data_IF_733008598660
#
_entry.id   IF_733008598660
#
_cell.length_a   1.000
_cell.length_b   1.000
_cell.length_c   1.000
_cell.angle_alpha   90.00
_cell.angle_beta   90.00
_cell.angle_gamma   90.00
#
_symmetry.space_group_name_H-M   'P 1'
#
loop_
_entity.id
_entity.type
_entity.pdbx_description
1 polymer ?
#
# COMPACT_ATOMS: atom_id res chain seq x y z
N UNK A 1 0.65 7.10 -27.96
CA UNK A 1 -1.18 7.47 -27.78
C UNK A 1 -1.68 6.21 -26.78
N UNK A 2 -0.64 4.93 -26.33
CA UNK A 2 -1.42 3.61 -25.33
C UNK A 2 -1.42 4.13 -24.25
N UNK A 3 0.25 5.08 -23.92
CA UNK A 3 1.27 5.05 -22.62
C UNK A 3 -0.21 6.47 -22.39
N UNK A 4 -0.33 7.54 -23.20
CA UNK A 4 -1.22 9.06 -22.67
C UNK A 4 -2.98 7.92 -22.14
N UNK A 5 -3.23 7.37 -23.07
CA UNK A 5 -4.38 6.67 -22.20
C UNK A 5 -4.23 6.10 -21.30
N UNK A 6 -3.63 5.24 -20.90
CA UNK A 6 -2.74 4.67 -19.60
C UNK A 6 -2.88 5.20 -17.87
N UNK A 7 -2.12 6.32 -18.14
CA UNK A 7 -1.75 8.06 -17.15
C UNK A 7 -3.41 8.35 -17.23
N UNK A 8 -4.39 8.67 -18.23
CA UNK A 8 -5.11 9.45 -18.07
C UNK A 8 -6.34 8.03 -17.51
N UNK A 9 -6.46 7.21 -17.78
CA UNK A 9 -7.08 5.85 -16.70
C UNK A 9 -6.72 5.52 -15.70
N UNK A 10 -5.18 5.35 -15.04
CA UNK A 10 -4.90 5.70 -13.64
C UNK A 10 -5.26 6.62 -13.00
N UNK A 11 -4.76 8.38 -13.69
CA UNK A 11 -5.44 9.31 -13.25
C UNK A 11 -6.81 9.67 -12.64
N UNK A 12 -7.79 8.94 -13.88
CA UNK A 12 -9.02 8.63 -13.59
C UNK A 12 -9.19 8.00 -12.14
N UNK A 13 -8.72 6.86 -12.49
CA UNK A 13 -8.70 5.83 -10.86
C UNK A 13 -8.69 6.42 -9.67
N UNK A 14 -7.26 7.31 -9.91
CA UNK A 14 -6.75 8.10 -8.56
C UNK A 14 -7.39 9.19 -7.93
N UNK A 15 -8.24 9.90 -8.99
CA UNK A 15 -9.24 10.48 -8.82
C UNK A 15 -10.96 10.05 -8.05
N UNK A 16 -11.37 9.40 -8.85
CA UNK A 16 -12.26 8.61 -7.85
C UNK A 16 -12.32 8.07 -6.94
N UNK A 17 -10.62 7.04 -6.43
CA UNK A 17 -10.36 6.99 -5.56
C UNK A 17 -10.42 8.00 -4.29
N UNK A 18 -10.13 8.90 -4.65
CA UNK A 18 -9.95 9.92 -3.35
C UNK A 18 -11.06 10.34 -3.18
N UNK A 19 -12.04 10.73 -4.51
CA UNK A 19 -13.81 11.13 -3.80
C UNK A 19 -14.05 9.81 -3.08
N UNK A 20 -14.03 8.86 -3.47
CA UNK A 20 -14.25 7.86 -2.35
C UNK A 20 -13.69 7.99 -1.29
N UNK A 21 -12.67 7.67 -0.95
CA UNK A 21 -11.89 8.35 0.43
C UNK A 21 -12.10 9.08 1.24
N UNK A 22 -12.88 10.17 0.69
CA UNK A 22 -13.06 11.81 1.39
C UNK A 22 -14.54 11.32 2.31
N UNK A 23 -15.19 10.21 2.15
CA UNK A 23 -16.61 9.82 2.34
C UNK A 23 -16.43 9.69 3.90
N UNK A 24 -15.11 9.34 4.55
CA UNK A 24 -15.09 8.77 5.37
C UNK A 24 -14.05 9.35 5.87
N UNK A 25 -12.97 9.76 5.43
CA UNK A 25 -11.18 10.21 6.00
C UNK A 25 -11.71 11.60 5.82
N UNK A 26 -11.18 12.92 6.69
CA UNK A 26 -10.73 13.84 6.26
C UNK A 26 -9.72 14.39 5.81
N UNK A 27 -9.43 15.12 4.41
CA UNK A 27 -8.37 15.99 4.04
C UNK A 27 -7.07 15.98 5.00
N UNK A 28 -6.86 15.73 5.52
CA UNK A 28 -5.94 15.61 6.52
C UNK A 28 -5.94 14.46 6.77
N UNK A 29 -6.85 13.64 7.27
CA UNK A 29 -6.21 11.97 7.28
C UNK A 29 -6.01 11.23 6.01
N UNK A 30 -6.30 11.83 5.15
CA UNK A 30 -6.27 10.83 3.74
C UNK A 30 -4.75 11.13 3.38
N UNK A 31 -4.48 12.69 3.63
CA UNK A 31 -2.62 13.65 2.90
C UNK A 31 -1.70 12.52 3.97
N UNK A 32 -2.09 12.48 5.29
CA UNK A 32 -1.31 11.72 6.39
C UNK A 32 -1.26 10.32 5.88
N UNK A 33 -2.66 9.77 6.40
CA UNK A 33 -1.95 8.29 5.93
C UNK A 33 -1.78 7.72 4.67
N UNK A 34 -1.81 8.50 3.48
CA UNK A 34 -1.48 8.34 2.15
C UNK A 34 0.13 8.12 2.29
N UNK A 35 0.64 9.56 2.98
CA UNK A 35 2.19 9.55 3.39
C UNK A 35 2.88 8.14 4.45
N UNK A 36 2.29 8.37 5.14
CA UNK A 36 2.09 6.80 6.18
C UNK A 36 2.57 5.98 5.19
N UNK A 37 1.39 5.57 4.75
CA UNK A 37 1.35 4.05 4.02
C UNK A 37 1.99 3.93 2.72
N UNK A 38 2.33 4.87 2.10
CA UNK A 38 3.35 5.36 1.07
C UNK A 38 4.93 5.10 1.82
N UNK A 39 5.36 5.88 2.64
CA UNK A 39 6.51 5.28 3.44
C UNK A 39 6.78 4.02 3.88
N UNK A 40 5.47 3.40 4.26
CA UNK A 40 5.57 1.80 5.00
C UNK A 40 5.82 0.94 4.02
N UNK A 41 5.07 1.20 2.60
CA UNK A 41 4.96 -0.07 1.82
C UNK A 41 6.36 0.37 0.93
N UNK A 42 6.97 1.25 0.53
CA UNK A 42 7.84 1.58 0.15
C UNK A 42 9.14 1.29 1.24
N UNK A 43 9.57 1.82 2.13
CA UNK A 43 10.82 1.78 3.22
C UNK A 43 10.69 -0.05 3.65
N UNK A 44 9.85 -0.68 3.65
CA UNK A 44 9.39 -1.93 4.41
C UNK A 44 9.95 -3.36 3.29
N UNK A 45 9.23 -2.48 1.67
CA UNK A 45 9.86 -3.39 0.40
C UNK A 45 11.30 -3.09 0.10
N UNK A 46 11.97 -2.02 0.43
CA UNK A 46 13.19 -1.26 -1.18
C UNK A 46 14.34 -1.54 0.58
N UNK A 47 13.95 -1.04 1.93
CA UNK A 47 15.16 -0.38 2.77
C UNK A 47 15.00 -1.60 4.35
N UNK A 48 13.68 -1.70 4.44
CA UNK A 48 14.15 -3.10 6.05
C UNK A 48 14.23 -4.08 6.20
N UNK A 49 14.45 -5.02 4.58
CA UNK A 49 15.00 -6.57 4.71
C UNK A 49 16.02 -6.16 3.40
N UNK A 50 16.53 -5.01 3.42
CA UNK A 50 17.76 -5.28 2.47
C UNK A 50 18.90 -5.89 3.86
N UNK A 51 18.74 -5.79 4.83
CA UNK A 51 19.66 -6.70 5.34
C UNK A 51 19.35 -8.52 5.18
N UNK A 52 17.99 -8.84 4.32
CA UNK A 52 18.47 -9.67 4.19
C UNK A 52 18.67 -10.21 2.59
N UNK A 53 19.19 -9.28 2.15
CA UNK A 53 19.41 -9.49 0.66
C UNK A 53 18.23 -10.30 -0.18
N UNK A 54 17.15 -10.35 -0.39
CA UNK A 54 15.67 -11.42 -1.17
C UNK A 54 15.65 -10.90 -1.71
N UNK A 55 15.40 -9.50 -1.86
CA UNK A 55 14.50 -8.98 -3.05
C UNK A 55 15.34 -7.40 -3.47
N UNK A 56 15.37 -7.04 -4.58
CA UNK A 56 16.53 -6.01 -4.52
C UNK A 56 15.66 -5.33 -6.44
N UNK A 57 15.92 -4.33 -6.49
CA UNK A 57 15.12 -3.92 -7.59
C UNK A 57 16.46 -3.68 -9.04
N UNK A 58 16.51 -4.14 -9.88
CA UNK A 58 17.41 -3.82 -10.87
C UNK A 58 17.78 -2.65 -10.80
N UNK A 59 18.79 -2.42 -11.32
CA UNK A 59 19.46 -1.25 -11.43
C UNK A 59 19.20 0.02 -12.62
N UNK A 60 18.47 -0.60 -13.98
CA UNK A 60 17.81 0.03 -14.66
C UNK A 60 16.47 0.65 -14.51
N UNK A 61 16.44 1.87 -15.18
CA UNK A 61 15.47 2.91 -14.82
C UNK A 61 13.94 2.61 -14.53
N UNK A 62 13.89 1.53 -15.38
CA UNK A 62 12.26 0.98 -15.80
C UNK A 62 11.72 0.70 -14.83
N UNK A 63 12.73 -0.65 -14.20
CA UNK A 63 12.13 -1.34 -13.07
C UNK A 63 12.32 -0.75 -11.70
N UNK A 64 13.09 0.35 -11.73
CA UNK A 64 12.69 1.60 -10.35
C UNK A 64 11.98 1.99 -10.69
N UNK A 65 11.21 2.82 -11.80
CA UNK A 65 10.18 3.81 -11.88
C UNK A 65 8.74 2.94 -11.25
N UNK A 66 8.94 1.42 -12.06
CA UNK A 66 7.61 0.94 -11.74
C UNK A 66 7.54 0.37 -10.47
N UNK A 67 8.88 -0.18 -9.67
CA UNK A 67 8.55 -0.12 -8.65
C UNK A 67 8.36 0.28 -7.45
N UNK A 68 9.08 2.09 -7.78
CA UNK A 68 8.17 3.03 -7.19
C UNK A 68 7.13 3.68 -7.04
N UNK A 69 6.36 3.71 -8.22
CA UNK A 69 4.80 4.06 -8.44
C UNK A 69 4.21 2.47 -7.77
N UNK A 70 4.58 1.27 -7.96
CA UNK A 70 3.91 0.19 -7.47
C UNK A 70 3.83 0.56 -5.91
N UNK A 71 4.92 0.14 -5.23
CA UNK A 71 4.71 0.50 -4.01
C UNK A 71 4.82 1.58 -3.24
N UNK A 72 5.11 2.73 -4.16
CA UNK A 72 4.85 4.19 -2.82
C UNK A 72 3.36 4.61 -3.73
N UNK A 73 2.88 4.05 -4.45
CA UNK A 73 1.37 4.78 -5.25
C UNK A 73 0.24 3.73 -5.16
N UNK A 74 0.55 2.77 -5.33
CA UNK A 74 -0.72 1.81 -6.26
C UNK A 74 -0.79 0.65 -4.82
N UNK A 75 -0.10 0.23 -4.30
CA UNK A 75 -0.01 -0.63 -3.10
C UNK A 75 -1.14 -0.09 -1.73
N UNK A 76 0.20 1.45 -1.40
CA UNK A 76 -0.55 1.81 -0.46
C UNK A 76 -2.13 2.79 -1.24
N UNK A 77 -2.06 3.12 -1.98
CA UNK A 77 -3.58 3.87 -2.36
C UNK A 77 -5.18 2.28 -2.17
N UNK A 78 -4.43 1.21 -2.45
CA UNK A 78 -5.14 -0.09 -2.39
C UNK A 78 -4.88 -0.46 -0.66
N UNK A 79 -4.01 0.02 0.25
CA UNK A 79 -4.20 0.07 1.37
C UNK A 79 -4.77 1.31 2.04
N UNK A 80 -5.23 2.20 1.90
CA UNK A 80 -6.37 3.13 1.84
C UNK A 80 -7.49 2.60 1.75
N UNK A 81 -7.74 1.86 0.76
CA UNK A 81 -8.96 1.45 1.00
C UNK A 81 -9.77 0.26 1.76
N UNK A 82 -8.35 -0.73 1.76
CA UNK A 82 -8.41 -1.70 3.06
C UNK A 82 -8.60 -1.25 4.48
N UNK A 83 -8.10 0.17 4.82
CA UNK A 83 -8.22 1.03 6.26
C UNK A 83 -9.62 1.22 6.04
N UNK A 84 -10.20 2.04 4.88
CA UNK A 84 -11.45 2.72 4.58
C UNK A 84 -12.84 1.31 5.29
N UNK A 85 -12.67 0.35 4.69
CA UNK A 85 -13.47 -0.40 4.81
C UNK A 85 -13.56 -0.86 6.61
N UNK A 86 -12.20 -1.07 6.95
CA UNK A 86 -12.20 -1.35 8.43
C UNK A 86 -12.61 0.04 9.11
N UNK A 87 -12.69 1.48 8.51
CA UNK A 87 -13.07 1.84 9.77
C UNK A 87 -15.34 2.19 8.71
N UNK A 88 -15.63 1.40 8.06
CA UNK A 88 -16.99 1.23 8.05
C UNK A 88 -17.71 0.01 9.19
N UNK A 89 -18.97 0.01 8.96
CA UNK A 89 -19.92 -0.86 9.80
C UNK A 89 -19.83 -2.23 9.39
N UNK A 90 -19.14 -2.43 7.90
CA UNK A 90 -19.45 -4.15 7.46
C UNK A 90 -19.04 -5.22 8.80
N UNK A 91 -19.35 -6.33 8.78
CA UNK A 91 -18.97 -7.46 9.26
C UNK A 91 -17.26 -7.72 9.36
N UNK A 92 -16.83 -7.93 10.19
CA UNK A 92 -15.23 -8.18 10.84
C UNK A 92 -15.03 -9.24 9.78
N UNK A 93 -15.47 -10.18 9.15
CA UNK A 93 -15.06 -11.34 8.51
C UNK A 93 -14.92 -10.38 6.98
N UNK A 94 -15.87 -9.74 6.49
CA UNK A 94 -15.94 -9.20 5.52
C UNK A 94 -14.54 -8.42 5.27
N UNK A 95 -14.34 -7.24 6.59
CA UNK A 95 -13.01 -6.53 6.70
C UNK A 95 -11.83 -7.66 6.76
N UNK A 96 -11.77 -8.65 7.31
CA UNK A 96 -10.56 -9.82 7.22
C UNK A 96 -10.39 -10.04 5.63
N UNK A 97 -11.27 -10.47 4.91
CA UNK A 97 -11.15 -11.36 3.58
C UNK A 97 -10.71 -9.70 2.35
N UNK A 98 -11.30 -8.77 2.53
CA UNK A 98 -10.39 -7.67 2.38
C UNK A 98 -9.24 -7.69 2.16
N UNK A 99 -8.75 -7.69 3.60
CA UNK A 99 -6.97 -7.62 3.99
C UNK A 99 -6.75 -8.81 3.49
N UNK A 100 -7.25 -9.83 3.23
CA UNK A 100 -6.44 -10.93 3.21
C UNK A 100 -5.76 -11.36 1.56
N UNK A 101 -7.44 -10.56 1.10
CA UNK A 101 -6.95 -9.93 -1.06
C UNK A 101 -5.97 -9.20 -1.11
N UNK A 102 -5.75 -7.76 -0.41
CA UNK A 102 -4.92 -6.78 -0.27
C UNK A 102 -3.31 -7.34 0.03
N UNK A 103 -3.36 -8.22 1.09
CA UNK A 103 -2.25 -9.49 1.07
C UNK A 103 -1.59 -10.10 -0.23
N UNK A 104 -2.55 -10.85 -0.38
CA UNK A 104 -2.62 -11.41 -1.59
C UNK A 104 -1.98 -10.73 -3.08
N UNK A 105 -2.41 -9.60 -3.10
CA UNK A 105 -1.91 -8.47 -4.46
C UNK A 105 -0.56 -8.14 -3.71
N UNK A 106 -0.24 -7.76 -3.08
CA UNK A 106 1.50 -7.67 -2.63
C UNK A 106 1.97 -8.60 -2.89
N UNK A 107 1.74 -9.90 -2.19
CA UNK A 107 2.44 -10.88 -2.54
C UNK A 107 2.83 -11.54 -3.86
N UNK A 108 1.72 -11.28 -4.95
CA UNK A 108 1.01 -11.70 -6.22
C UNK A 108 2.17 -10.49 -7.11
N UNK A 109 1.78 -9.77 -6.78
CA UNK A 109 3.03 -8.20 -7.59
C UNK A 109 4.45 -8.47 -7.36
N UNK A 110 5.17 -9.24 -6.28
CA UNK A 110 5.92 -9.78 -6.08
C UNK A 110 6.47 -10.62 -6.69
N UNK A 111 5.96 -11.21 -7.20
CA UNK A 111 5.78 -12.63 -8.05
C UNK A 111 5.94 -12.91 -8.99
N UNK A 112 5.01 -11.43 -9.84
CA UNK A 112 4.72 -11.28 -11.52
C UNK A 112 5.98 -10.16 -11.82
N UNK A 113 6.72 -9.34 -10.56
CA UNK A 113 7.64 -8.52 -10.77
C UNK A 113 9.05 -9.28 -10.89
N UNK A 114 9.06 -10.78 -10.51
CA UNK A 114 10.05 -11.45 -10.75
C UNK A 114 10.80 -12.15 -11.81
N UNK A 115 8.83 -12.55 -12.21
CA UNK A 115 8.65 -12.99 -13.14
C UNK A 115 9.58 -12.13 -14.79
N UNK A 116 8.99 -11.29 -14.83
CA UNK A 116 9.30 -9.97 -15.27
C UNK A 116 10.56 -9.23 -15.02
N UNK A 117 10.83 -9.66 -14.54
CA UNK A 117 12.89 -9.62 -14.01
C UNK A 117 12.77 -7.75 -14.00
N UNK A 118 11.92 -7.43 -12.88
CA UNK A 118 12.09 -5.83 -12.41
C UNK A 118 12.35 -5.96 -11.16
N UNK A 119 12.33 -7.16 -10.47
CA UNK A 119 12.38 -7.87 -9.27
C UNK A 119 13.67 -8.66 -9.37
N UNK A 120 14.87 -8.92 -8.74
CA UNK A 120 15.92 -9.25 -8.38
C UNK A 120 16.22 -10.44 -7.08
N UNK A 121 16.21 -12.06 -6.89
CA UNK A 121 16.68 -12.28 -6.26
C UNK A 121 18.06 -12.93 -5.77
N UNK A 122 18.16 -12.07 -4.55
CA UNK A 122 19.37 -11.83 -4.34
C UNK A 122 20.25 -13.57 -3.35
N UNK A 123 18.90 -14.24 -3.30
CA UNK A 123 19.44 -15.66 -2.37
C UNK A 123 18.86 -16.76 -3.08
N UNK A 124 19.50 -17.93 -3.38
CA UNK A 124 18.65 -19.30 -4.02
C UNK A 124 17.38 -19.28 -4.39
N UNK A 125 16.54 -18.81 -3.46
CA UNK A 125 15.11 -18.37 -4.02
C UNK A 125 13.78 -17.80 -3.47
N UNK A 126 13.11 -17.09 -4.04
CA UNK A 126 11.62 -16.32 -3.10
C UNK A 126 11.47 -16.90 -2.23
N UNK A 127 11.05 -16.85 -0.88
CA UNK A 127 10.38 -17.29 0.47
C UNK A 127 9.12 -16.50 0.49
N UNK A 128 8.18 -16.83 0.05
CA UNK A 128 6.81 -15.49 0.20
C UNK A 128 6.07 -15.62 1.64
N UNK A 129 6.79 -16.75 2.49
CA UNK A 129 5.94 -16.46 4.00
C UNK A 129 6.74 -15.21 4.57
N UNK A 130 7.96 -14.58 4.22
CA UNK A 130 8.19 -13.54 4.82
C UNK A 130 7.89 -12.70 4.55
N UNK A 131 7.21 -12.45 3.48
CA UNK A 131 6.61 -11.54 2.66
C UNK A 131 5.53 -11.81 3.16
N UNK A 132 4.33 -12.34 3.36
CA UNK A 132 3.38 -12.66 3.95
C UNK A 132 3.41 -11.97 5.37
N UNK A 133 4.59 -12.66 6.49
CA UNK A 133 4.74 -12.08 7.62
C UNK A 133 5.05 -10.43 7.65
N UNK A 134 5.91 -10.13 6.58
CA UNK A 134 5.98 -8.28 6.59
C UNK A 134 4.54 -7.73 6.32
N UNK A 135 3.95 -8.18 5.10
CA UNK A 135 2.61 -7.46 4.68
C UNK A 135 1.43 -7.56 5.74
N UNK A 136 1.61 -8.68 6.57
CA UNK A 136 0.57 -8.92 7.87
C UNK A 136 1.00 -7.29 8.68
N UNK A 137 2.49 -7.22 9.36
CA UNK A 137 3.13 -6.12 9.65
C UNK A 137 2.72 -4.53 9.31
N UNK A 138 2.45 -4.50 8.22
CA UNK A 138 2.35 -3.28 7.09
C UNK A 138 0.93 -3.09 7.55
N UNK A 139 -0.24 -4.06 7.34
CA UNK A 139 -1.58 -3.48 7.95
C UNK A 139 -2.02 -3.38 9.15
N UNK A 140 -1.61 -3.91 9.72
CA UNK A 140 -1.33 -4.06 11.52
C UNK A 140 -1.11 -2.40 12.16
N UNK A 141 0.17 -2.07 11.51
CA UNK A 141 1.08 -1.16 11.52
C UNK A 141 0.34 0.01 11.57
N UNK A 142 -0.51 0.26 9.71
CA UNK A 142 -1.23 1.17 9.66
C UNK A 142 -2.51 1.10 10.26
N UNK A 143 -3.38 -0.02 10.47
CA UNK A 143 -4.73 0.17 11.36
C UNK A 143 -4.48 0.60 12.10
N UNK A 144 -3.27 0.21 13.34
CA UNK A 144 -3.05 0.79 14.69
C UNK A 144 -2.91 2.76 14.42
N UNK A 145 -2.47 3.19 13.75
CA UNK A 145 -1.56 4.38 13.14
C UNK A 145 -3.17 5.04 12.79
N UNK A 146 -4.16 4.46 12.25
CA UNK A 146 -5.28 5.64 11.13
C UNK A 146 -6.49 5.38 12.65
N UNK A 147 -6.23 4.57 13.68
CA UNK A 147 -7.07 4.73 15.06
C UNK A 147 -6.90 5.44 16.00
N UNK A 148 -5.22 5.64 15.85
CA UNK A 148 -4.54 6.35 17.03
C UNK A 148 -4.70 7.98 16.63
N UNK A 149 -4.26 7.92 15.03
CA UNK A 149 -4.77 9.33 14.53
C UNK A 149 -6.02 10.40 14.70
N UNK A 150 -6.78 9.47 14.56
CA UNK A 150 -8.23 10.00 14.77
C UNK A 150 -8.21 10.39 15.74
N UNK A 151 -8.16 9.18 16.96
CA UNK A 151 -8.05 9.64 18.06
C UNK A 151 -7.27 11.20 18.82
N UNK A 152 -6.22 11.34 18.22
CA UNK A 152 -5.28 12.79 18.12
C UNK A 152 -6.19 13.59 17.73
N UNK A 153 -6.45 13.73 16.33
CA UNK A 153 -7.11 14.80 15.65
C UNK A 153 -8.73 15.03 16.56
N UNK A 154 -9.41 13.97 17.24
CA UNK A 154 -10.22 14.11 18.04
C UNK A 154 -9.76 15.29 19.53
N UNK A 155 -9.20 14.89 19.87
CA UNK A 155 -8.66 15.53 20.80
C UNK A 155 -8.20 17.36 20.45
N UNK A 156 -7.62 17.32 19.53
CA UNK A 156 -7.56 18.63 19.06
C UNK A 156 -8.29 19.69 17.99
N UNK A 157 -9.82 19.17 18.91
CA UNK A 157 -10.47 19.76 18.43
C UNK A 157 -10.67 20.30 16.87
N UNK A 158 -9.76 19.79 15.98
CA UNK A 158 -9.87 19.86 14.30
C UNK A 158 -11.19 19.12 14.04
N UNK A 159 -12.17 18.51 14.89
CA UNK A 159 -13.28 18.24 15.01
C UNK A 159 -14.45 19.44 15.26
N UNK A 160 -15.13 19.96 14.17
CA UNK A 160 -16.56 20.31 14.57
C UNK A 160 -17.23 19.35 13.54
N UNK A 161 -17.77 18.77 14.24
CA UNK A 161 -18.96 17.19 13.37
C UNK A 161 -19.29 18.24 12.73
#
# INVERSE_FOLDING_TARGET
MILILFTALFSLVLLYSLKGLFKRFRAIEVLILSLVNSSLCQHINFKIFSSFDRLSVKEEIIPRVVSYLHYGLLLPLLLMWVLYFFRSKIPTFFKLMIAMVWMGIDIGSKYFLLQIGVLKSETAGWYPIVDVCITAGILLVAYIFMVRFAFILKKELVFVD
#
